data_IF_043717485028
#
_entry.id   IF_043717485028
#
_cell.length_a   1.000
_cell.length_b   1.000
_cell.length_c   1.000
_cell.angle_alpha   90.00
_cell.angle_beta   90.00
_cell.angle_gamma   90.00
#
_symmetry.space_group_name_H-M   'P 1'
#
loop_
_entity.id
_entity.type
_entity.pdbx_description
1 polymer ?
#
# COMPACT_ATOMS: atom_id res chain seq x y z
N UNK A 1 17.66 17.30 62.54
CA UNK A 1 16.10 17.33 62.06
C UNK A 1 16.03 16.88 60.72
N UNK A 2 15.39 16.51 59.95
CA UNK A 2 14.13 16.41 59.34
C UNK A 2 13.83 17.39 58.74
N UNK A 3 13.21 17.32 57.69
CA UNK A 3 12.74 18.18 56.60
C UNK A 3 13.81 18.70 55.12
N UNK A 4 14.16 17.59 54.44
CA UNK A 4 14.59 17.95 52.67
C UNK A 4 14.89 16.61 51.91
N UNK A 5 14.44 15.70 52.25
CA UNK A 5 13.40 15.01 51.23
C UNK A 5 12.31 14.31 50.97
N UNK A 6 11.42 15.06 50.95
CA UNK A 6 9.97 15.00 50.52
C UNK A 6 9.06 16.20 49.65
N UNK A 7 9.76 16.38 48.44
CA UNK A 7 8.99 17.64 47.44
C UNK A 7 9.48 17.27 46.14
N UNK A 8 10.11 16.38 45.61
CA UNK A 8 9.89 15.87 44.34
C UNK A 8 9.81 14.41 43.74
N UNK A 9 8.68 14.23 44.14
CA UNK A 9 8.05 12.48 43.82
C UNK A 9 6.70 13.08 43.87
N UNK A 10 6.25 13.80 43.13
CA UNK A 10 4.67 14.41 43.37
C UNK A 10 4.29 15.28 41.81
N UNK A 11 5.25 15.04 40.79
CA UNK A 11 4.60 15.60 39.31
C UNK A 11 5.32 14.49 38.16
N UNK A 12 4.62 13.43 38.33
CA UNK A 12 4.40 12.33 37.04
C UNK A 12 3.42 11.58 37.58
N UNK A 13 2.09 12.37 36.85
CA UNK A 13 0.63 11.72 37.30
C UNK A 13 0.71 12.25 35.34
N UNK A 14 0.69 11.13 34.80
CA UNK A 14 -0.82 11.29 33.78
C UNK A 14 -0.92 11.77 32.68
N UNK A 15 0.00 12.03 31.78
CA UNK A 15 -0.67 12.22 30.59
C UNK A 15 -0.68 10.90 29.60
N UNK A 16 -1.69 9.92 30.08
CA UNK A 16 -2.02 9.01 29.22
C UNK A 16 -3.06 9.65 28.14
N UNK A 17 -2.07 9.77 26.93
CA UNK A 17 -2.89 10.00 25.92
C UNK A 17 -3.54 9.06 25.67
N UNK A 18 -5.09 9.16 25.65
CA UNK A 18 -6.01 8.52 25.65
C UNK A 18 -6.26 9.19 23.99
N UNK A 19 -5.95 8.37 23.03
CA UNK A 19 -5.96 7.99 22.14
C UNK A 19 -7.88 7.60 21.48
N UNK A 20 -8.62 9.12 21.62
CA UNK A 20 -9.84 8.18 21.78
C UNK A 20 -10.05 8.06 20.12
N UNK A 21 -10.16 6.85 20.18
CA UNK A 21 -10.51 5.75 18.52
C UNK A 21 -12.28 6.78 18.26
N UNK A 22 -12.05 7.17 17.16
CA UNK A 22 -12.91 7.47 16.76
C UNK A 22 -13.87 6.47 16.03
N UNK A 23 -15.08 6.59 16.04
CA UNK A 23 -15.81 5.57 15.77
C UNK A 23 -16.94 6.03 14.58
N UNK A 24 -17.10 5.31 13.77
CA UNK A 24 -18.26 5.55 12.54
C UNK A 24 -19.69 6.14 12.75
N UNK A 25 -20.04 5.67 13.97
CA UNK A 25 -21.60 5.99 14.63
C UNK A 25 -21.29 7.42 14.74
N UNK A 26 -20.43 8.31 15.20
CA UNK A 26 -20.46 9.60 15.63
C UNK A 26 -20.09 10.70 14.68
N UNK A 27 -20.03 10.09 13.34
CA UNK A 27 -19.69 11.25 12.25
C UNK A 27 -20.82 10.80 11.12
N UNK A 28 -20.81 12.25 10.57
CA UNK A 28 -21.31 12.26 9.24
C UNK A 28 -21.21 11.38 8.14
N UNK A 29 -21.88 9.89 7.67
CA UNK A 29 -21.77 9.01 6.96
C UNK A 29 -21.58 9.79 5.63
N UNK A 30 -22.30 10.71 4.81
CA UNK A 30 -21.29 11.25 3.41
C UNK A 30 -20.29 12.34 3.62
N UNK A 31 -19.69 12.21 4.91
CA UNK A 31 -18.42 12.61 5.07
C UNK A 31 -17.14 11.37 5.43
N UNK A 32 -17.75 9.99 4.91
CA UNK A 32 -16.81 9.20 5.16
C UNK A 32 -16.01 8.75 3.64
N UNK A 33 -14.82 9.28 3.23
CA UNK A 33 -13.81 9.10 2.49
C UNK A 33 -13.40 7.11 2.65
N UNK A 34 -13.37 6.50 1.47
CA UNK A 34 -12.96 5.20 1.25
C UNK A 34 -11.87 5.12 0.15
N UNK A 35 -11.04 3.69 0.88
CA UNK A 35 -10.07 3.61 0.02
C UNK A 35 -9.85 1.78 -0.30
N UNK A 36 -10.11 1.48 -1.27
CA UNK A 36 -9.89 -0.11 -1.10
C UNK A 36 -8.76 -0.66 -2.46
N UNK A 37 -8.31 -1.95 -1.64
CA UNK A 37 -7.38 -2.60 -2.36
C UNK A 37 -7.16 -4.12 -2.30
N UNK A 38 -6.69 -4.33 -3.81
CA UNK A 38 -7.02 -5.43 -4.36
C UNK A 38 -5.31 -5.78 -4.23
N UNK A 39 -4.53 -6.65 -3.34
CA UNK A 39 -2.89 -6.45 -3.79
C UNK A 39 -2.60 -8.07 -3.53
N UNK A 40 -2.12 -8.54 -4.43
CA UNK A 40 -1.56 -9.69 -5.32
C UNK A 40 0.10 -9.51 -4.81
N UNK A 41 0.71 -10.61 -3.94
CA UNK A 41 2.15 -10.90 -3.69
C UNK A 41 2.80 -12.26 -4.16
N UNK A 42 3.79 -12.31 -5.27
CA UNK A 42 3.32 -13.57 -6.59
C UNK A 42 4.52 -14.42 -4.96
N UNK A 43 5.40 -14.16 -4.38
CA UNK A 43 6.47 -14.70 -3.73
C UNK A 43 5.19 -15.66 -2.59
N UNK A 44 4.52 -14.97 -1.97
CA UNK A 44 3.55 -15.86 -0.76
C UNK A 44 2.49 -16.59 -1.60
N UNK A 45 1.95 -15.77 -2.62
CA UNK A 45 0.64 -16.84 -3.23
C UNK A 45 -0.65 -16.08 -3.01
N UNK A 46 -0.31 -15.12 -1.69
CA UNK A 46 -1.42 -14.46 -1.43
C UNK A 46 -1.91 -13.21 -1.98
N UNK A 47 -3.42 -12.91 -2.38
CA UNK A 47 -4.22 -11.98 -2.22
C UNK A 47 -4.65 -11.38 -1.09
N UNK A 48 -4.37 -9.85 -1.29
CA UNK A 48 -5.18 -9.71 0.29
C UNK A 48 -6.00 -8.21 -0.59
N UNK A 49 -7.35 -8.49 -0.01
CA UNK A 49 -8.49 -7.72 -0.14
C UNK A 49 -8.65 -6.41 0.87
N UNK A 50 -8.42 -5.22 0.66
CA UNK A 50 -8.09 -4.41 1.97
C UNK A 50 -8.94 -3.05 1.69
N UNK A 51 -10.14 -2.47 3.00
CA UNK A 51 -10.72 -1.49 2.91
C UNK A 51 -10.07 -0.72 3.98
N UNK A 52 -9.78 0.72 3.77
CA UNK A 52 -10.14 1.79 4.73
C UNK A 52 -11.18 2.95 4.87
N UNK A 53 -11.32 3.23 6.32
CA UNK A 53 -12.52 4.02 6.08
C UNK A 53 -12.04 5.52 6.94
N UNK A 54 -12.36 6.58 6.58
CA UNK A 54 -11.72 7.79 7.03
C UNK A 54 -12.59 8.86 7.33
N UNK A 55 -13.30 9.61 8.43
CA UNK A 55 -13.48 11.06 8.65
C UNK A 55 -13.23 12.13 7.51
N UNK A 56 -14.03 12.62 7.08
CA UNK A 56 -13.56 14.18 5.88
C UNK A 56 -12.97 14.29 4.38
N UNK A 57 -12.20 13.44 4.70
CA UNK A 57 -11.09 13.16 2.98
C UNK A 57 -9.82 12.06 3.41
N UNK A 58 -9.14 12.05 2.29
CA UNK A 58 -7.50 11.11 2.60
C UNK A 58 -6.99 11.67 3.97
N UNK A 59 -6.76 12.14 4.11
CA UNK A 59 -6.57 12.93 5.05
C UNK A 59 -6.43 12.43 6.66
N UNK A 60 -7.90 12.14 6.18
CA UNK A 60 -9.23 12.44 7.83
C UNK A 60 -8.68 10.99 8.84
N UNK A 61 -9.35 11.31 10.15
CA UNK A 61 -9.76 10.11 10.64
C UNK A 61 -9.86 8.92 10.48
N UNK A 62 -8.90 7.73 11.06
CA UNK A 62 -9.37 6.42 10.89
C UNK A 62 -10.26 6.00 12.07
N UNK A 63 -11.60 5.59 10.84
CA UNK A 63 -12.90 5.13 11.08
C UNK A 63 -12.84 3.42 11.15
N UNK A 64 -13.20 2.86 12.73
CA UNK A 64 -13.63 1.38 12.84
C UNK A 64 -15.50 1.98 12.69
N UNK A 65 -15.75 1.27 11.64
CA UNK A 65 -17.06 0.48 11.67
C UNK A 65 -18.07 -0.19 12.62
N UNK A 66 -19.02 0.35 13.13
CA UNK A 66 -19.89 -0.37 14.35
C UNK A 66 -20.86 -1.32 13.67
N UNK A 67 -21.27 -2.14 14.71
CA UNK A 67 -21.95 -3.33 14.02
C UNK A 67 -23.49 -3.52 13.31
N UNK A 68 -24.38 -2.29 13.20
CA UNK A 68 -24.39 -1.88 11.62
C UNK A 68 -24.30 -1.58 10.44
N UNK A 69 -22.42 -0.81 10.08
CA UNK A 69 -21.91 -0.94 9.19
C UNK A 69 -21.44 -1.97 8.83
N UNK A 70 -21.02 -2.46 7.27
CA UNK A 70 -20.02 -3.56 7.22
C UNK A 70 -19.33 -3.46 5.74
N UNK A 71 -18.39 -4.24 5.30
CA UNK A 71 -17.74 -4.16 4.55
C UNK A 71 -17.43 -5.58 3.94
N UNK A 72 -17.81 -5.94 2.82
CA UNK A 72 -17.74 -7.38 2.22
C UNK A 72 -16.57 -6.81 1.07
N UNK A 73 -15.92 -8.09 0.67
CA UNK A 73 -15.32 -8.32 -0.76
C UNK A 73 -15.95 -9.86 -0.76
N UNK A 74 -16.40 -9.97 -2.70
CA UNK A 74 -16.72 -11.18 -2.90
C UNK A 74 -17.85 -11.45 -2.25
N UNK A 75 -18.66 -10.66 -1.41
CA UNK A 75 -19.42 -11.62 -0.17
C UNK A 75 -18.87 -11.74 1.41
N UNK A 76 -17.13 -11.89 1.71
CA UNK A 76 -17.22 -12.39 2.59
C UNK A 76 -16.47 -10.91 3.67
N UNK A 77 -17.13 -11.32 4.41
CA UNK A 77 -16.80 -9.76 5.68
C UNK A 77 -15.14 -9.67 5.26
N UNK A 78 -14.70 -8.03 5.42
CA UNK A 78 -13.11 -8.05 6.17
C UNK A 78 -13.36 -7.89 7.93
N UNK A 79 -12.18 -8.32 8.17
CA UNK A 79 -11.85 -8.26 9.70
C UNK A 79 -11.20 -7.08 10.00
N UNK A 80 -11.84 -6.08 10.90
CA UNK A 80 -10.58 -4.94 11.10
C UNK A 80 -9.16 -4.93 12.34
N UNK A 81 -8.53 -4.62 11.76
CA UNK A 81 -7.36 -4.95 11.93
C UNK A 81 -6.77 -3.61 12.72
N UNK A 82 -6.89 -3.52 14.63
CA UNK A 82 -7.13 -2.16 14.86
C UNK A 82 -5.74 -1.75 15.14
N UNK A 83 -4.42 -2.77 15.45
CA UNK A 83 -3.51 -1.56 15.21
C UNK A 83 -2.97 -1.07 13.95
N UNK A 84 -3.54 -1.45 12.90
CA UNK A 84 -3.02 -1.13 11.59
C UNK A 84 -3.98 -0.08 11.03
N UNK A 85 -5.20 -0.08 11.44
CA UNK A 85 -6.76 0.69 11.24
C UNK A 85 -6.90 -0.08 9.93
N UNK A 86 -7.38 -0.01 9.24
CA UNK A 86 -7.63 -1.09 8.14
C UNK A 86 -8.54 -2.99 8.02
N UNK A 87 -9.45 -2.85 7.47
CA UNK A 87 -10.28 -3.94 7.10
C UNK A 87 -9.33 -4.91 6.40
N UNK A 88 -9.22 -5.92 6.43
CA UNK A 88 -8.78 -7.37 5.35
C UNK A 88 -9.59 -8.76 5.74
N UNK A 89 -8.94 -8.98 4.32
CA UNK A 89 -9.52 -10.55 4.18
C UNK A 89 -8.05 -10.87 3.61
N UNK A 90 -7.61 -12.09 3.56
CA UNK A 90 -6.43 -12.78 2.72
C UNK A 90 -7.12 -14.28 2.28
N UNK A 91 -6.81 -14.39 0.63
CA UNK A 91 -7.22 -15.45 0.05
C UNK A 91 -5.52 -16.00 -0.89
N UNK A 92 -5.44 -17.25 0.07
CA UNK A 92 -4.43 -18.31 -0.59
C UNK A 92 -4.83 -18.88 -2.19
N UNK A 93 -4.57 -17.65 -3.04
CA UNK A 93 -4.24 -17.62 -4.31
C UNK A 93 -4.76 -16.27 -5.05
N UNK A 94 -4.24 -16.37 -6.59
CA UNK A 94 -4.63 -15.19 -6.91
C UNK A 94 -6.01 -14.85 -7.30
N UNK A 95 -6.24 -13.77 -7.05
CA UNK A 95 -8.11 -13.04 -7.24
C UNK A 95 -7.80 -12.33 -8.44
N UNK A 96 -8.03 -12.68 -9.39
CA UNK A 96 -8.41 -11.53 -10.70
C UNK A 96 -9.20 -10.70 -10.67
N UNK A 97 -10.35 -10.84 -9.76
CA UNK A 97 -11.25 -9.46 -9.50
C UNK A 97 -12.03 -9.72 -8.62
N UNK A 98 -13.12 -8.77 -8.00
CA UNK A 98 -13.96 -8.24 -7.05
C UNK A 98 -14.71 -7.82 -6.78
N UNK A 99 -15.14 -7.77 -6.23
CA UNK A 99 -16.42 -6.48 -5.44
C UNK A 99 -16.00 -6.07 -4.12
N UNK A 100 -15.86 -4.73 -3.71
CA UNK A 100 -16.45 -4.11 -2.63
C UNK A 100 -17.69 -3.71 -2.29
N UNK A 101 -18.17 -4.15 -1.24
CA UNK A 101 -19.30 -3.94 -1.14
C UNK A 101 -19.48 -3.50 0.77
N UNK A 102 -19.96 -1.96 0.25
CA UNK A 102 -19.72 -1.03 1.93
C UNK A 102 -21.45 -0.59 2.35
N UNK A 103 -21.67 -0.92 3.48
CA UNK A 103 -22.86 -0.47 3.43
C UNK A 103 -22.52 0.45 5.57
N UNK A 104 -23.52 1.50 4.59
CA UNK A 104 -23.13 2.54 5.81
C UNK A 104 -24.21 2.55 6.98
N UNK A 105 -24.41 3.32 8.10
CA UNK A 105 -25.05 3.23 9.11
C UNK A 105 -26.28 3.78 8.83
N UNK A 106 -26.25 5.03 7.40
CA UNK A 106 -27.78 5.52 6.81
C UNK A 106 -28.23 4.53 5.85
N UNK A 107 -27.56 3.26 6.07
CA UNK A 107 -28.10 2.11 5.44
C UNK A 107 -28.29 2.19 3.57
N UNK A 108 -27.55 2.95 3.55
CA UNK A 108 -26.79 2.75 1.88
C UNK A 108 -25.62 2.11 1.39
N UNK A 109 -25.94 1.40 0.23
CA UNK A 109 -24.83 0.62 0.01
C UNK A 109 -24.20 0.94 -1.27
N UNK A 110 -22.90 0.76 -1.31
CA UNK A 110 -21.86 1.32 -2.09
C UNK A 110 -21.24 -0.04 -2.83
N UNK A 111 -20.60 -0.46 -3.91
CA UNK A 111 -20.32 -1.33 -4.63
C UNK A 111 -19.65 -0.64 -5.72
N UNK A 112 -18.22 -1.37 -5.49
CA UNK A 112 -16.77 -0.77 -6.21
C UNK A 112 -16.21 -2.09 -6.88
N UNK A 113 -16.60 -2.15 -8.22
CA UNK A 113 -15.67 -3.23 -8.66
C UNK A 113 -14.20 -3.28 -8.85
N UNK A 114 -13.82 -4.09 -8.88
CA UNK A 114 -12.12 -3.79 -9.12
C UNK A 114 -11.51 -5.39 -9.72
N UNK A 115 -10.86 -5.49 -10.64
CA UNK A 115 -9.96 -5.97 -11.14
C UNK A 115 -8.41 -5.63 -11.05
N UNK A 116 -7.68 -7.23 -11.01
CA UNK A 116 -6.16 -7.44 -10.11
C UNK A 116 -6.19 -6.56 -11.39
N UNK A 117 -4.39 -5.56 -11.55
CA UNK A 117 -3.49 -5.02 -12.69
C UNK A 117 -2.76 -6.30 -13.10
N UNK A 118 -2.73 -5.64 -14.65
CA UNK A 118 -1.82 -6.84 -15.47
C UNK A 118 -0.56 -7.04 -14.37
N UNK A 119 0.01 -8.59 -14.71
CA UNK A 119 1.13 -8.96 -13.88
C UNK A 119 2.62 -8.37 -14.92
N UNK A 120 3.60 -8.77 -13.68
CA UNK A 120 5.37 -7.84 -14.87
C UNK A 120 6.14 -8.44 -13.41
N UNK A 121 7.09 -9.11 -14.15
CA UNK A 121 7.85 -9.75 -13.29
C UNK A 121 9.12 -8.92 -13.56
N UNK A 122 9.87 -8.92 -12.62
CA UNK A 122 11.79 -8.68 -12.83
C UNK A 122 12.35 -9.48 -14.19
N UNK A 123 12.80 -9.04 -14.63
CA UNK A 123 13.58 -9.79 -15.96
C UNK A 123 15.00 -10.41 -15.31
N UNK A 124 15.85 -11.42 -16.18
CA UNK A 124 16.54 -11.61 -15.40
C UNK A 124 17.78 -10.86 -15.97
N UNK A 125 18.56 -10.51 -14.25
CA UNK A 125 19.24 -9.54 -14.59
C UNK A 125 20.52 -9.69 -13.58
N UNK A 126 21.64 -9.90 -14.06
CA UNK A 126 22.83 -10.62 -13.03
C UNK A 126 23.81 -9.43 -12.68
N UNK A 127 23.94 -8.41 -13.33
CA UNK A 127 24.36 -7.09 -13.58
C UNK A 127 24.11 -5.86 -13.64
N UNK A 128 24.65 -4.74 -12.66
CA UNK A 128 24.13 -3.24 -13.11
C UNK A 128 25.38 -2.57 -12.85
N UNK A 129 25.72 -2.11 -14.40
CA UNK A 129 26.92 -1.25 -14.61
C UNK A 129 27.03 -0.01 -13.96
N UNK A 130 26.87 0.79 -13.12
CA UNK A 130 27.06 2.62 -12.20
C UNK A 130 27.37 3.28 -13.22
N UNK A 131 28.75 3.10 -14.29
CA UNK A 131 29.18 4.14 -15.21
C UNK A 131 28.01 4.55 -16.56
N UNK A 132 27.21 3.86 -16.72
CA UNK A 132 26.21 3.87 -17.83
C UNK A 132 24.67 4.12 -17.29
N UNK A 133 23.34 4.35 -17.72
CA UNK A 133 22.15 4.32 -17.33
C UNK A 133 21.77 3.33 -17.87
N UNK A 134 20.77 2.57 -17.16
CA UNK A 134 20.33 1.30 -17.32
C UNK A 134 18.82 1.04 -17.12
N UNK A 135 18.94 0.35 -18.57
CA UNK A 135 17.80 -0.10 -19.02
C UNK A 135 16.81 -0.57 -18.16
N UNK A 136 15.78 -0.54 -17.60
CA UNK A 136 14.91 -1.79 -16.74
C UNK A 136 13.83 -2.23 -17.80
N UNK A 137 13.64 -3.53 -18.32
CA UNK A 137 12.51 -3.86 -19.14
C UNK A 137 12.10 -5.25 -18.24
N UNK A 138 11.13 -4.67 -17.95
CA UNK A 138 10.21 -5.98 -17.57
C UNK A 138 9.52 -6.69 -18.39
N UNK A 139 9.25 -7.93 -17.69
CA UNK A 139 8.43 -9.42 -18.58
C UNK A 139 7.23 -8.94 -18.37
N UNK A 140 6.25 -8.84 -19.29
CA UNK A 140 4.64 -8.42 -18.87
C UNK A 140 4.07 -7.40 -19.89
N UNK A 141 2.85 -6.76 -19.87
CA UNK A 141 2.29 -5.88 -20.36
C UNK A 141 2.74 -4.79 -20.46
N UNK A 142 2.36 -3.68 -21.65
CA UNK A 142 3.03 -2.46 -21.66
C UNK A 142 2.11 -2.08 -20.48
N UNK A 143 1.92 -0.44 -19.83
CA UNK A 143 1.25 0.24 -18.74
C UNK A 143 0.73 0.83 -19.67
N UNK A 144 -0.76 0.14 -19.12
CA UNK A 144 -1.68 1.20 -19.64
C UNK A 144 -2.54 2.58 -19.11
N UNK A 145 -3.85 3.17 -19.08
CA UNK A 145 -4.34 3.80 -18.20
C UNK A 145 -4.11 3.86 -16.66
N UNK A 146 -3.66 4.84 -16.02
CA UNK A 146 -3.78 4.49 -14.78
C UNK A 146 -3.04 3.52 -13.59
N UNK A 147 -1.63 3.44 -14.59
CA UNK A 147 -1.14 2.15 -14.31
C UNK A 147 0.10 3.25 -13.88
N UNK A 148 1.49 2.21 -12.91
CA UNK A 148 2.44 2.59 -12.74
C UNK A 148 3.20 1.63 -12.47
N UNK A 149 4.16 1.67 -12.67
CA UNK A 149 5.58 0.45 -12.07
C UNK A 149 6.55 1.50 -11.34
N UNK A 150 6.97 0.59 -9.69
CA UNK A 150 7.65 1.22 -9.61
C UNK A 150 8.65 0.16 -8.83
N UNK A 151 10.09 0.37 -8.73
CA UNK A 151 11.26 -0.53 -8.93
C UNK A 151 11.94 0.18 -7.61
N UNK A 152 12.60 -1.00 -7.06
CA UNK A 152 13.53 -0.16 -5.71
C UNK A 152 14.88 -1.43 -6.15
N UNK A 153 15.92 -0.71 -6.09
CA UNK A 153 17.01 -1.16 -6.14
C UNK A 153 18.09 -1.14 -4.50
N UNK A 154 18.62 -2.35 -3.98
CA UNK A 154 19.33 -1.65 -2.88
C UNK A 154 20.64 -2.75 -3.12
N UNK A 155 21.52 -2.40 -2.58
CA UNK A 155 23.09 -2.99 -2.59
C UNK A 155 22.84 -3.55 -1.40
N UNK A 156 24.15 -4.21 -1.03
CA UNK A 156 24.52 -4.39 0.54
C UNK A 156 24.47 -3.74 1.37
N UNK A 157 24.98 -2.33 1.09
CA UNK A 157 24.94 -1.65 1.89
C UNK A 157 23.98 -0.80 2.53
N UNK A 158 23.76 -0.48 3.54
CA UNK A 158 22.52 -0.10 4.36
C UNK A 158 21.93 1.43 4.27
N UNK A 159 20.56 1.71 3.98
CA UNK A 159 20.05 2.88 3.60
C UNK A 159 20.27 3.37 2.07
N UNK A 160 21.10 2.59 1.08
CA UNK A 160 21.40 2.87 -0.26
C UNK A 160 20.02 2.70 -1.40
N UNK A 161 18.85 2.21 -1.42
CA UNK A 161 17.98 1.69 -1.80
C UNK A 161 17.66 2.85 -2.78
N UNK A 162 17.29 2.78 -3.90
CA UNK A 162 17.19 3.67 -5.38
C UNK A 162 15.78 2.84 -5.81
N UNK A 163 14.70 4.87 -5.30
CA UNK A 163 12.92 4.24 -6.01
C UNK A 163 12.74 4.73 -7.41
N UNK A 164 12.50 3.91 -8.80
CA UNK A 164 12.40 4.61 -10.32
C UNK A 164 10.95 4.14 -10.44
N UNK A 165 10.20 5.25 -10.93
CA UNK A 165 8.49 5.14 -11.14
C UNK A 165 8.75 5.34 -12.47
N UNK A 166 7.82 4.69 -12.78
CA UNK A 166 7.28 5.06 -14.29
C UNK A 166 5.74 4.84 -14.76
N UNK A 167 5.19 6.11 -15.06
CA UNK A 167 3.29 6.05 -15.10
C UNK A 167 2.98 6.14 -16.61
N UNK A 168 4.41 6.04 -17.67
CA UNK A 168 3.69 6.36 -19.22
C UNK A 168 3.02 5.49 -20.03
N UNK A 169 2.00 5.71 -20.34
CA UNK A 169 1.11 4.75 -21.13
C UNK A 169 2.04 4.28 -22.29
N UNK A 170 2.12 2.66 -22.38
CA UNK A 170 2.31 2.14 -23.33
C UNK A 170 4.19 2.13 -23.12
N UNK A 171 4.74 2.16 -21.47
CA UNK A 171 6.32 2.24 -21.55
C UNK A 171 5.81 0.19 -20.91
N UNK A 172 7.35 0.20 -21.48
CA UNK A 172 7.54 -1.45 -21.39
C UNK A 172 9.02 -1.26 -20.70
N UNK A 173 9.83 -0.33 -20.05
CA UNK A 173 11.10 0.06 -19.91
C UNK A 173 11.17 1.09 -18.59
N UNK A 174 11.85 1.35 -17.58
CA UNK A 174 11.88 2.65 -16.71
C UNK A 174 13.44 3.01 -16.83
N UNK A 175 14.25 4.31 -16.88
CA UNK A 175 15.32 3.81 -16.98
C UNK A 175 16.14 4.59 -15.53
N UNK A 176 16.95 3.55 -15.00
CA UNK A 176 17.74 4.19 -13.95
C UNK A 176 18.97 5.04 -14.44
N UNK A 177 18.61 6.17 -13.87
CA UNK A 177 19.48 7.32 -14.12
C UNK A 177 21.03 7.09 -13.64
N UNK A 178 22.31 7.26 -14.27
CA UNK A 178 23.75 7.41 -13.72
C UNK A 178 23.73 8.45 -12.05
N UNK A 179 22.99 9.47 -11.96
CA UNK A 179 23.24 10.02 -10.75
C UNK A 179 22.55 9.35 -9.64
N UNK A 180 21.69 8.23 -10.10
CA UNK A 180 20.89 7.51 -8.63
C UNK A 180 21.70 6.38 -8.64
N UNK A 181 22.12 5.49 -9.86
CA UNK A 181 22.86 4.10 -9.30
C UNK A 181 24.26 4.70 -8.83
N UNK A 182 24.81 5.43 -9.44
CA UNK A 182 26.01 5.80 -9.03
C UNK A 182 26.33 5.85 -7.42
N UNK A 183 25.33 5.74 -6.63
CA UNK A 183 24.72 6.05 -5.23
C UNK A 183 24.90 4.89 -4.41
N UNK A 184 25.08 3.67 -5.23
CA UNK A 184 24.49 2.53 -5.10
C UNK A 184 25.85 1.89 -4.64
N UNK A 185 26.17 1.09 -3.65
CA UNK A 185 27.41 0.08 -3.10
C UNK A 185 27.79 -0.94 -4.30
N UNK A 186 29.05 -1.30 -4.26
CA UNK A 186 29.60 -2.30 -5.40
C UNK A 186 29.58 -3.66 -4.72
N UNK A 187 28.93 -4.42 -5.01
CA UNK A 187 29.15 -5.91 -5.23
C UNK A 187 28.38 -6.78 -5.29
N UNK A 188 28.24 -8.13 -4.79
CA UNK A 188 27.23 -9.56 -5.66
C UNK A 188 26.09 -9.42 -5.17
N UNK A 189 25.55 -8.74 -3.82
CA UNK A 189 24.14 -8.49 -3.47
C UNK A 189 23.22 -7.85 -3.35
N UNK A 190 23.40 -7.43 -4.94
CA UNK A 190 22.06 -6.14 -4.97
C UNK A 190 20.93 -6.69 -5.50
N UNK A 191 19.94 -6.29 -4.76
CA UNK A 191 18.13 -6.99 -4.68
C UNK A 191 17.27 -5.86 -5.03
N UNK A 192 17.30 -6.00 -5.77
CA UNK A 192 15.56 -5.73 -6.89
C UNK A 192 13.98 -5.81 -6.22
N UNK A 193 13.13 -4.91 -6.00
CA UNK A 193 11.87 -5.40 -5.48
C UNK A 193 11.05 -4.56 -6.69
N UNK A 194 10.21 -5.03 -7.27
CA UNK A 194 9.20 -4.56 -8.00
C UNK A 194 7.65 -4.24 -7.25
N UNK A 195 6.66 -3.31 -7.88
CA UNK A 195 5.30 -3.21 -7.77
C UNK A 195 4.99 -3.45 -9.26
N UNK A 196 3.61 -3.45 -9.29
CA UNK A 196 2.43 -2.64 -10.67
C UNK A 196 1.01 -2.16 -9.88
N UNK A 197 1.04 -1.42 -10.30
CA UNK A 197 -0.40 -0.65 -9.69
C UNK A 197 -1.12 0.14 -10.37
N UNK A 198 -2.29 -0.50 -10.65
CA UNK A 198 -3.36 -0.12 -11.57
C UNK A 198 -4.31 0.85 -10.56
N UNK A 199 -4.65 2.20 -10.61
CA UNK A 199 -5.84 2.71 -9.65
C UNK A 199 -7.07 3.26 -11.02
N UNK A 200 -8.11 2.60 -10.37
CA UNK A 200 -8.94 3.37 -11.86
C UNK A 200 -9.83 4.05 -10.75
N UNK A 201 -10.36 4.60 -11.20
CA UNK A 201 -11.89 5.63 -10.71
C UNK A 201 -12.69 4.53 -9.44
N UNK A 202 -12.73 4.80 -8.46
CA UNK A 202 -13.92 4.60 -7.31
C UNK A 202 -15.50 4.47 -8.76
N UNK A 203 -16.11 3.55 -8.91
CA UNK A 203 -17.31 3.78 -9.02
C UNK A 203 -18.32 4.53 -7.93
N UNK A 204 -18.57 4.03 -6.68
CA UNK A 204 -19.81 4.66 -6.25
C UNK A 204 -18.55 5.23 -4.38
N UNK A 205 -19.27 6.37 -4.45
CA UNK A 205 -18.46 6.96 -3.04
C UNK A 205 -19.63 8.06 -2.36
N UNK A 206 -19.68 7.93 -1.62
CA UNK A 206 -19.83 9.65 -0.39
C UNK A 206 -19.26 11.12 -1.06
N UNK A 207 -19.95 11.82 -0.64
CA UNK A 207 -19.71 12.79 -1.17
C UNK A 207 -18.12 13.62 -0.80
N UNK A 208 -17.47 13.03 0.46
CA UNK A 208 -15.91 13.13 0.58
C UNK A 208 -15.16 12.29 -0.78
N UNK A 209 -15.79 11.30 -1.63
CA UNK A 209 -14.87 10.41 -2.59
C UNK A 209 -14.11 9.50 -1.96
N UNK A 210 -13.32 8.55 -2.48
CA UNK A 210 -12.27 7.54 -2.66
C UNK A 210 -11.53 6.94 -3.62
N UNK A 211 -10.81 6.57 -2.97
CA UNK A 211 -9.73 5.59 -4.31
C UNK A 211 -10.09 4.01 -4.45
N UNK A 212 -9.51 3.51 -5.04
CA UNK A 212 -9.25 2.46 -5.53
C UNK A 212 -8.15 2.07 -6.11
N UNK A 213 -7.55 0.98 -6.03
CA UNK A 213 -6.55 0.40 -6.23
C UNK A 213 -6.03 -1.06 -6.77
N UNK A 214 -5.55 -1.63 -7.04
CA UNK A 214 -4.88 -3.03 -7.73
C UNK A 214 -3.49 -3.08 -7.30
N UNK A 215 -2.87 -3.90 -6.73
CA UNK A 215 -1.42 -4.30 -7.09
C UNK A 215 -0.91 -5.87 -7.08
N UNK A 216 -0.06 -5.99 -8.29
CA UNK A 216 1.07 -6.66 -8.27
C UNK A 216 2.29 -6.68 -7.69
N UNK A 217 2.82 -7.83 -7.14
CA UNK A 217 3.88 -7.52 -6.52
C UNK A 217 5.29 -8.98 -6.63
N UNK A 218 5.73 -9.04 -7.85
CA UNK A 218 6.43 -10.44 -8.45
C UNK A 218 7.50 -10.54 -7.66
N UNK A 219 7.79 -11.81 -7.55
CA UNK A 219 8.76 -12.24 -6.61
C UNK A 219 10.29 -11.56 -6.84
N UNK A 220 11.17 -10.73 -5.73
CA UNK A 220 12.26 -10.03 -6.07
C UNK A 220 13.11 -10.56 -6.68
N UNK A 221 14.16 -9.99 -6.71
CA UNK A 221 15.23 -10.66 -7.71
C UNK A 221 16.71 -10.54 -6.51
N UNK A 222 17.55 -11.51 -6.30
CA UNK A 222 18.92 -10.67 -5.33
C UNK A 222 20.30 -11.35 -5.97
N UNK A 223 21.19 -11.31 -5.68
CA UNK A 223 22.32 -11.72 -5.86
C UNK A 223 23.01 -10.71 -7.76
N UNK A 224 22.38 -10.05 -7.35
CA UNK A 224 22.65 -8.40 -8.74
C UNK A 224 24.34 -8.16 -8.49
N UNK A 225 24.87 -8.38 -9.43
CA UNK A 225 26.23 -7.92 -9.37
C UNK A 225 26.10 -5.96 -9.86
N UNK A 226 26.90 -5.09 -8.59
CA UNK A 226 26.51 -3.77 -8.55
C UNK A 226 28.16 -3.31 -8.98
N UNK A 227 28.87 -2.95 -10.06
CA UNK A 227 29.76 -2.16 -10.25
C UNK A 227 29.93 -1.32 -11.05
#
# INVERSE_FOLDING_TARGET
MKKLIIALFALTTILMFSCKKETADNVNQDKIWTEYYLEYNNATGITSARAVFKFSNATGTLLELTDSASINFNGDALTYNAILGYYEKQYPSYVQSGSFTYKDLDHNTFINNISMCDTSNIPVIDTITKANPYTFTWTGSALGNNERINVWINSNIEGDARLFTTANVGATNIIFPVNQISQLGVGPYGTIVMERVWQPATQQTTSAGGIMSSKYIPKKRTGIFIQ
#
